data_IF_019011417937
#
_entry.id   IF_019011417937
#
_cell.length_a   1.000
_cell.length_b   1.000
_cell.length_c   1.000
_cell.angle_alpha   90.00
_cell.angle_beta   90.00
_cell.angle_gamma   90.00
#
_symmetry.space_group_name_H-M   'P 1'
#
loop_
_entity.id
_entity.type
_entity.pdbx_description
1 polymer ?
#
# COMPACT_ATOMS: atom_id res chain seq x y z
N UNK A 1 -2.62 -17.98 -6.97
CA UNK A 1 -2.21 -16.58 -6.57
C UNK A 1 -2.69 -15.76 -7.20
N UNK A 2 -2.76 -14.52 -7.03
CA UNK A 2 -3.55 -13.09 -7.98
C UNK A 2 -2.53 -12.24 -7.83
N UNK A 3 -1.57 -11.95 -8.89
CA UNK A 3 -0.66 -10.99 -9.09
C UNK A 3 -1.77 -9.40 -8.99
N UNK A 4 -0.59 -8.47 -8.38
CA UNK A 4 -0.89 -7.09 -8.09
C UNK A 4 -1.63 -6.87 -9.63
N UNK A 5 -2.70 -5.41 -9.27
CA UNK A 5 -2.73 -5.23 -10.85
C UNK A 5 -1.99 -3.79 -10.78
N UNK A 6 -1.70 -3.49 -12.17
CA UNK A 6 -0.80 -2.14 -12.32
C UNK A 6 -1.29 -1.40 -11.30
N UNK A 7 -2.55 -1.05 -10.97
CA UNK A 7 -2.67 0.21 -9.73
C UNK A 7 -2.43 -0.26 -8.84
N UNK A 8 -2.27 -1.52 -8.02
CA UNK A 8 -2.45 -1.66 -7.09
C UNK A 8 -0.41 -1.89 -6.82
N UNK A 9 -0.07 -2.24 -7.84
CA UNK A 9 1.69 -2.25 -7.85
C UNK A 9 2.10 -0.48 -7.52
N UNK A 10 1.53 0.28 -8.27
CA UNK A 10 1.60 2.02 -7.91
C UNK A 10 1.48 2.07 -6.83
N UNK A 11 0.45 1.70 -6.37
CA UNK A 11 0.14 2.25 -4.96
C UNK A 11 1.13 1.41 -3.82
N UNK A 12 1.27 -0.09 -4.06
CA UNK A 12 2.42 -0.34 -2.85
C UNK A 12 3.80 0.13 -3.18
N UNK A 13 4.30 0.82 -4.10
CA UNK A 13 5.66 1.62 -4.53
C UNK A 13 5.23 3.31 -4.03
N UNK A 14 4.29 3.80 -3.77
CA UNK A 14 3.83 5.36 -3.37
C UNK A 14 3.81 4.88 -1.73
N UNK A 15 3.22 3.55 -1.56
CA UNK A 15 3.16 4.01 -0.08
C UNK A 15 4.58 3.40 0.49
N UNK A 16 5.57 2.55 -0.16
CA UNK A 16 6.95 2.64 -0.06
C UNK A 16 7.97 3.67 -0.09
N UNK A 17 7.62 4.66 -0.98
CA UNK A 17 8.04 5.71 -1.27
C UNK A 17 8.01 6.88 0.03
N UNK A 18 6.33 6.45 0.43
CA UNK A 18 6.36 7.59 1.68
C UNK A 18 6.99 7.86 2.38
N UNK A 19 6.75 6.20 2.96
CA UNK A 19 7.45 5.66 4.18
C UNK A 19 8.99 6.34 4.16
N UNK A 20 9.96 5.85 3.07
CA UNK A 20 11.07 6.40 2.77
C UNK A 20 11.40 7.84 2.78
N UNK A 21 10.24 8.31 2.45
CA UNK A 21 10.52 9.83 2.47
C UNK A 21 9.95 10.53 3.86
N UNK A 22 9.60 10.25 4.75
CA UNK A 22 8.65 10.85 5.59
C UNK A 22 8.49 10.04 7.11
N UNK A 23 9.13 8.87 6.97
CA UNK A 23 9.16 7.85 8.00
C UNK A 23 7.94 7.72 8.99
N UNK A 24 6.61 7.74 7.75
CA UNK A 24 5.50 7.14 8.46
C UNK A 24 4.75 7.30 7.16
N UNK A 25 4.37 5.94 7.08
CA UNK A 25 3.47 5.87 6.19
C UNK A 25 2.27 6.72 5.56
N UNK A 26 1.20 6.65 4.87
CA UNK A 26 0.51 7.60 4.48
C UNK A 26 -0.83 6.82 4.99
N UNK A 27 -1.78 7.88 4.75
CA UNK A 27 -2.87 7.76 5.23
C UNK A 27 -4.00 6.96 3.77
N UNK A 28 -4.68 6.77 3.89
CA UNK A 28 -5.92 6.20 3.46
C UNK A 28 -6.63 7.73 2.31
N UNK A 29 -6.81 8.58 3.26
CA UNK A 29 -6.83 10.41 2.81
C UNK A 29 -4.80 10.31 1.92
N UNK A 30 -4.35 10.10 1.69
CA UNK A 30 -3.52 10.72 1.36
C UNK A 30 -3.09 10.13 0.29
N UNK A 31 -3.39 9.15 -0.07
CA UNK A 31 -2.84 7.70 -1.00
C UNK A 31 -4.26 8.26 -2.22
N UNK A 32 -5.35 8.21 -1.76
CA UNK A 32 -6.49 9.00 -2.38
C UNK A 32 -6.30 10.37 -3.28
N UNK A 33 -5.41 10.62 -1.90
CA UNK A 33 -5.11 12.80 -2.90
C UNK A 33 -3.93 12.38 -3.82
N UNK A 34 -3.33 11.16 -3.65
CA UNK A 34 -1.94 11.28 -4.54
C UNK A 34 -2.32 10.55 -5.49
N UNK A 35 -3.55 9.94 -5.96
CA UNK A 35 -4.23 8.73 -7.27
C UNK A 35 -5.25 9.60 -7.92
N UNK A 36 -6.04 10.53 -7.40
CA UNK A 36 -6.95 11.31 -7.45
C UNK A 36 -8.35 10.65 -7.83
N UNK A 37 -8.41 10.20 -6.31
CA UNK A 37 -9.45 8.89 -6.47
C UNK A 37 -10.15 9.26 -5.20
N UNK A 38 -11.40 8.71 -5.17
CA UNK A 38 -11.83 8.82 -3.58
C UNK A 38 -11.49 7.52 -2.32
N UNK A 39 -11.73 8.18 -1.49
CA UNK A 39 -11.13 7.73 -0.23
C UNK A 39 -11.09 6.01 -0.33
N UNK A 40 -12.74 5.96 -0.75
CA UNK A 40 -13.16 4.27 -0.82
C UNK A 40 -12.51 3.76 -1.82
N UNK A 41 -12.25 3.60 -2.61
CA UNK A 41 -11.54 3.65 -3.79
C UNK A 41 -9.93 3.24 -3.73
N UNK A 42 -9.37 4.06 -2.86
CA UNK A 42 -7.97 3.99 -2.14
C UNK A 42 -7.72 2.54 -0.88
N UNK A 43 -9.43 3.20 -0.37
CA UNK A 43 -9.40 1.88 0.85
C UNK A 43 -9.30 0.28 0.14
N UNK A 44 -10.23 0.21 -0.88
CA UNK A 44 -10.43 -1.04 -1.37
C UNK A 44 -9.19 -1.73 -2.56
N UNK A 45 -8.27 -0.60 -2.30
CA UNK A 45 -7.20 -0.89 -3.07
C UNK A 45 -5.58 -1.40 -1.66
N UNK A 46 -5.98 -0.78 -0.88
CA UNK A 46 -5.29 -0.69 0.40
C UNK A 46 -5.64 -2.43 1.03
N UNK A 47 -6.67 -2.66 1.33
CA UNK A 47 -7.32 -3.86 1.86
C UNK A 47 -7.02 -4.78 0.85
N UNK A 48 -7.19 -5.05 -0.60
CA UNK A 48 -6.76 -6.30 -1.66
C UNK A 48 -5.27 -6.08 -1.83
N UNK A 49 -4.51 -4.68 -1.20
CA UNK A 49 -2.71 -5.50 -1.17
C UNK A 49 -2.60 -6.39 -0.02
N UNK A 50 -3.19 -5.83 1.67
CA UNK A 50 -3.36 -6.65 2.59
C UNK A 50 -3.93 -8.00 2.69
N UNK A 51 -5.05 -8.24 2.06
CA UNK A 51 -5.27 -9.60 1.46
C UNK A 51 -4.68 -10.19 0.81
N UNK A 52 -3.69 -9.94 0.04
CA UNK A 52 -2.50 -10.39 -1.05
C UNK A 52 -0.90 -10.65 -0.12
N UNK A 53 -1.19 -10.11 0.91
CA UNK A 53 -0.17 -10.03 1.74
C UNK A 53 1.08 -9.46 1.53
N UNK A 54 0.79 -8.38 1.12
CA UNK A 54 1.63 -7.28 0.95
C UNK A 54 2.10 -5.80 1.56
N UNK A 55 0.90 -6.23 2.49
CA UNK A 55 0.60 -5.15 3.76
C UNK A 55 0.28 -5.49 4.69
N UNK A 56 0.26 -4.49 5.69
CA UNK A 56 -0.37 -5.30 6.93
C UNK A 56 -1.10 -3.58 7.40
N UNK A 57 -2.32 -3.79 7.74
CA UNK A 57 -3.25 -2.45 8.33
C UNK A 57 -4.02 -2.41 9.75
N UNK A 58 -3.74 -2.25 10.72
CA UNK A 58 -4.30 -2.04 11.85
C UNK A 58 -5.59 -0.79 11.86
N UNK A 59 -6.98 -1.82 11.97
CA UNK A 59 -8.16 -1.08 12.00
C UNK A 59 -8.46 0.12 13.01
N UNK A 60 -7.39 0.38 13.61
CA UNK A 60 -8.04 1.29 14.87
C UNK A 60 -6.90 2.88 14.69
N UNK A 61 -5.72 3.04 13.93
CA UNK A 61 -5.45 3.71 14.09
C UNK A 61 -4.80 4.48 12.48
N UNK A 62 -5.00 5.91 12.49
CA UNK A 62 -4.39 5.94 10.83
C UNK A 62 -2.84 6.03 11.25
N UNK A 63 -2.37 6.09 9.89
CA UNK A 63 -0.71 5.81 9.70
C UNK A 63 -0.28 4.60 10.25
N UNK A 64 -0.95 3.56 10.06
CA UNK A 64 -0.64 1.89 10.61
C UNK A 64 -0.92 0.74 9.72
N UNK A 65 -0.30 1.35 8.60
CA UNK A 65 0.13 0.43 6.82
C UNK A 65 1.82 0.23 7.44
N UNK A 66 1.92 -1.02 7.39
CA UNK A 66 3.07 -1.62 7.36
C UNK A 66 3.39 -2.32 6.00
N UNK A 67 4.38 -2.12 5.59
CA UNK A 67 5.23 -2.99 4.52
C UNK A 67 5.25 -4.60 4.90
N UNK A 68 4.94 -5.36 4.29
CA UNK A 68 4.97 -6.70 4.68
C UNK A 68 5.85 -7.17 3.68
N UNK A 69 6.80 -7.41 3.70
CA UNK A 69 8.31 -8.00 3.16
C UNK A 69 7.41 -9.31 2.01
N UNK A 70 6.84 -9.23 1.10
CA UNK A 70 6.50 -10.54 0.24
C UNK A 70 7.56 -11.30 0.25
N UNK A 71 7.24 -12.55 0.28
CA UNK A 71 8.33 -13.64 -0.03
C UNK A 71 8.76 -13.89 -1.80
N UNK A 72 9.90 -13.10 -1.71
CA UNK A 72 10.39 -13.03 -3.03
C UNK A 72 10.16 -12.32 -3.87
N UNK A 73 10.35 -11.33 -3.87
CA UNK A 73 11.06 -9.96 -4.67
C UNK A 73 11.83 -10.08 -4.76
N UNK A 74 12.92 -11.56 -4.81
CA UNK A 74 14.23 -11.04 -5.50
C UNK A 74 14.65 -11.12 -7.11
N UNK A 75 14.28 -9.86 -7.22
CA UNK A 75 14.72 -9.88 -8.86
C UNK A 75 16.28 -9.36 -8.27
N UNK A 76 17.43 -10.62 -8.16
CA UNK A 76 18.41 -10.28 -8.26
C UNK A 76 18.65 -9.96 -10.17
N UNK A 77 19.15 -9.04 -10.19
CA UNK A 77 20.68 -8.67 -11.23
C UNK A 77 20.68 -7.26 -11.51
#
# INVERSE_FOLDING_TARGET
MKDLTDRQKLILSFIREYIQKNNYPPTVRETARAFSMSVKGAYDHIKALEKKGYIKTTEKRSRAIELVSPPEDNTAV
#
